data_IF_991503529987
#
_entry.id   IF_991503529987
#
_cell.length_a   1.000
_cell.length_b   1.000
_cell.length_c   1.000
_cell.angle_alpha   90.00
_cell.angle_beta   90.00
_cell.angle_gamma   90.00
#
_symmetry.space_group_name_H-M   'P 1'
#
loop_
_entity.id
_entity.type
_entity.pdbx_description
1 polymer ?
#
# COMPACT_ATOMS: atom_id res chain seq x y z
N UNK A 1 -26.32 17.98 -5.32
CA UNK A 1 -26.97 18.42 -3.95
C UNK A 1 -25.71 19.41 -3.81
N UNK A 2 -26.07 20.90 -3.42
CA UNK A 2 -24.98 21.88 -2.75
C UNK A 2 -25.09 21.22 -1.15
N UNK A 3 -23.54 21.25 -0.98
CA UNK A 3 -22.86 20.83 0.37
C UNK A 3 -22.93 20.97 1.45
N UNK A 4 -23.99 20.45 1.85
CA UNK A 4 -24.21 21.02 3.33
C UNK A 4 -23.90 21.39 4.50
N UNK A 5 -22.08 20.80 4.02
CA UNK A 5 -21.11 20.98 5.21
C UNK A 5 -20.96 22.86 5.16
N UNK A 6 -20.81 23.15 3.97
CA UNK A 6 -20.66 24.54 3.99
C UNK A 6 -21.27 25.91 4.58
N UNK A 7 -22.55 24.87 5.21
CA UNK A 7 -23.23 26.02 6.04
C UNK A 7 -23.06 25.29 7.33
N UNK A 8 -22.40 24.62 7.75
CA UNK A 8 -22.01 24.31 9.15
C UNK A 8 -20.61 24.47 9.43
N UNK A 9 -19.61 24.52 8.41
CA UNK A 9 -18.51 25.43 8.71
C UNK A 9 -18.30 26.27 8.36
N UNK A 10 -17.00 26.56 9.68
CA UNK A 10 -16.51 28.38 9.78
C UNK A 10 -16.08 28.87 8.13
N UNK A 11 -16.29 30.11 7.87
CA UNK A 11 -16.57 30.73 6.73
C UNK A 11 -15.33 30.39 5.53
N UNK A 12 -14.19 30.33 6.17
CA UNK A 12 -12.53 29.91 6.30
C UNK A 12 -12.40 28.72 6.07
N UNK A 13 -13.05 27.82 6.44
CA UNK A 13 -12.82 26.25 6.59
C UNK A 13 -13.17 25.86 5.11
N UNK A 14 -12.28 25.14 4.36
CA UNK A 14 -12.72 24.41 3.82
C UNK A 14 -12.93 22.83 3.84
N UNK A 15 -13.70 21.99 3.22
CA UNK A 15 -14.04 20.47 3.92
C UNK A 15 -12.77 19.45 2.91
N UNK A 16 -12.19 18.79 3.29
CA UNK A 16 -11.41 17.57 2.46
C UNK A 16 -11.91 16.24 3.12
N UNK A 17 -11.31 15.92 2.11
CA UNK A 17 -11.38 14.18 1.93
C UNK A 17 -10.69 13.58 2.28
N UNK A 18 -10.41 12.61 3.45
CA UNK A 18 -9.23 11.61 4.00
C UNK A 18 -9.98 10.34 3.91
N UNK A 19 -9.55 9.73 3.36
CA UNK A 19 -9.97 8.34 2.78
C UNK A 19 -8.83 7.43 2.84
N UNK A 20 -8.42 6.31 3.24
CA UNK A 20 -7.83 4.79 3.62
C UNK A 20 -8.72 4.01 2.74
N UNK A 21 -8.04 3.52 1.83
CA UNK A 21 -8.57 2.54 1.18
C UNK A 21 -7.71 0.83 1.57
N UNK A 22 -8.56 -0.50 1.83
CA UNK A 22 -7.71 -1.28 1.91
C UNK A 22 -8.86 -2.93 1.05
N UNK A 23 -7.98 -3.56 0.91
CA UNK A 23 -8.71 -4.59 -0.17
C UNK A 23 -8.29 -5.79 0.57
N UNK A 24 -9.83 -6.31 0.67
CA UNK A 24 -9.15 -7.94 1.16
C UNK A 24 -10.12 -8.60 0.47
N UNK A 25 -9.85 -9.91 0.71
CA UNK A 25 -10.50 -11.48 0.28
C UNK A 25 -11.36 -12.36 1.23
N UNK A 26 -11.57 -13.29 0.67
CA UNK A 26 -12.58 -14.62 1.81
C UNK A 26 -11.02 -15.28 2.87
N UNK A 27 -9.79 -14.94 2.49
CA UNK A 27 -8.94 -14.52 3.04
C UNK A 27 -8.08 -13.72 3.68
N UNK A 28 -9.05 -12.66 4.02
CA UNK A 28 -8.77 -11.97 4.94
C UNK A 28 -8.18 -10.85 4.01
N UNK A 29 -7.20 -9.74 5.22
CA UNK A 29 -6.43 -8.36 4.58
C UNK A 29 -5.82 -8.58 3.31
N UNK A 30 -5.92 -8.29 2.11
CA UNK A 30 -4.74 -8.60 1.20
C UNK A 30 -4.04 -6.98 0.63
N UNK A 31 -4.57 -5.70 0.28
CA UNK A 31 -3.39 -4.62 0.31
C UNK A 31 -4.55 -3.65 0.96
N UNK A 32 -3.52 -2.65 1.35
CA UNK A 32 -4.27 -1.30 1.75
C UNK A 32 -2.06 -0.43 2.05
N UNK A 33 -2.77 0.96 2.53
CA UNK A 33 -1.58 1.86 2.33
C UNK A 33 -0.05 0.78 3.18
N UNK A 34 -0.43 0.39 4.14
CA UNK A 34 0.91 -0.01 5.13
C UNK A 34 1.30 -1.41 3.88
N UNK A 35 0.86 -2.10 3.51
CA UNK A 35 1.53 -3.19 2.56
C UNK A 35 2.11 -2.61 1.26
N UNK A 36 0.76 -1.83 0.57
CA UNK A 36 1.67 -1.14 -0.65
C UNK A 36 2.93 0.00 -0.18
N UNK A 37 3.03 0.47 0.88
CA UNK A 37 4.47 1.07 1.20
C UNK A 37 5.28 -0.31 1.28
N UNK A 38 5.08 -0.81 2.12
CA UNK A 38 6.12 -2.10 2.54
C UNK A 38 6.50 -2.66 1.27
N UNK A 39 6.00 -2.99 0.09
CA UNK A 39 6.26 -3.51 -1.71
C UNK A 39 7.22 -2.03 -2.05
N UNK A 40 6.57 -1.29 -2.18
CA UNK A 40 7.67 0.37 -2.34
C UNK A 40 8.77 0.06 -1.92
N UNK A 41 9.07 0.20 -0.62
CA UNK A 41 10.33 0.18 0.77
C UNK A 41 11.44 -0.82 0.10
N UNK A 42 10.44 -2.49 -0.59
CA UNK A 42 11.95 -3.40 -0.94
C UNK A 42 12.01 -3.20 -2.26
N UNK A 43 11.54 -2.68 -2.96
CA UNK A 43 11.84 -2.62 -4.07
C UNK A 43 12.66 -1.27 -3.87
N UNK A 44 12.77 -0.07 -3.56
CA UNK A 44 13.87 0.82 -3.08
C UNK A 44 15.34 0.31 -2.46
N UNK A 45 14.95 -0.99 -1.38
CA UNK A 45 15.85 -1.06 -0.55
C UNK A 45 16.73 -2.19 -0.91
N UNK A 46 16.18 -3.23 -1.85
CA UNK A 46 16.35 -4.92 -1.94
C UNK A 46 16.50 -5.61 -0.91
N UNK A 47 15.34 -4.96 0.44
CA UNK A 47 15.49 -5.99 1.34
C UNK A 47 14.79 -5.70 2.16
N UNK A 48 13.78 -6.84 2.80
CA UNK A 48 12.79 -6.93 4.10
C UNK A 48 13.25 -6.12 5.25
N UNK A 49 14.67 -6.62 5.49
CA UNK A 49 14.89 -5.88 6.81
C UNK A 49 14.78 -4.48 7.00
N UNK A 50 15.66 -4.00 5.83
CA UNK A 50 15.41 -2.40 5.69
C UNK A 50 14.11 -1.54 5.20
N UNK A 51 13.36 -2.44 4.70
CA UNK A 51 12.33 -1.65 4.43
C UNK A 51 11.31 -2.02 5.95
N UNK A 52 11.38 -3.02 6.37
CA UNK A 52 10.90 -3.21 8.07
C UNK A 52 11.53 -1.99 8.79
N UNK A 53 12.72 -1.74 8.93
CA UNK A 53 13.32 -1.05 9.69
C UNK A 53 12.54 0.43 9.49
N UNK A 54 12.61 0.97 8.11
CA UNK A 54 12.15 2.25 7.82
C UNK A 54 11.03 2.32 8.20
N UNK A 55 10.09 1.41 8.30
CA UNK A 55 8.35 1.23 8.33
C UNK A 55 8.24 1.19 10.17
N UNK A 56 9.71 0.75 11.16
CA UNK A 56 9.44 0.89 12.43
C UNK A 56 8.29 -0.47 12.87
N UNK A 57 8.54 -1.37 12.07
CA UNK A 57 8.26 -2.32 12.53
C UNK A 57 9.12 -4.00 12.67
N UNK A 58 8.99 -5.19 13.02
CA UNK A 58 9.64 -5.70 13.33
C UNK A 58 10.07 -6.67 11.75
N UNK A 59 10.68 -7.92 11.53
CA UNK A 59 10.99 -8.06 10.03
C UNK A 59 10.13 -9.16 10.43
N UNK A 60 9.70 -9.90 11.20
CA UNK A 60 8.44 -10.97 11.00
C UNK A 60 7.48 -10.31 10.75
N UNK A 61 7.02 -9.24 11.36
CA UNK A 61 5.57 -8.65 10.61
C UNK A 61 5.53 -8.39 9.21
N UNK A 62 6.55 -7.71 8.67
CA UNK A 62 7.14 -7.54 7.84
C UNK A 62 6.87 -8.63 6.12
N UNK A 63 7.76 -10.04 7.00
CA UNK A 63 7.39 -11.30 6.45
C UNK A 63 6.25 -11.97 5.86
N UNK A 64 5.91 -11.52 7.40
CA UNK A 64 4.28 -12.26 7.84
C UNK A 64 3.24 -11.42 6.33
N UNK A 65 3.86 -9.82 6.33
CA UNK A 65 2.47 -9.37 5.33
C UNK A 65 2.68 -9.70 4.14
N UNK A 66 4.23 -10.06 3.65
CA UNK A 66 4.90 -10.62 2.25
C UNK A 66 4.09 -11.50 2.20
N UNK A 67 4.46 -12.75 3.05
CA UNK A 67 3.77 -13.90 2.91
C UNK A 67 2.22 -14.24 2.83
N UNK A 68 1.47 -13.30 3.70
CA UNK A 68 0.01 -13.60 3.16
C UNK A 68 -0.42 -12.60 1.40
N UNK A 69 0.27 -11.75 1.05
CA UNK A 69 -0.42 -11.20 0.06
C UNK A 69 0.37 -12.14 -1.33
N UNK A 70 1.30 -13.02 -1.24
CA UNK A 70 1.81 -13.96 -1.78
C UNK A 70 0.85 -15.47 -2.23
N UNK A 71 0.26 -15.81 -0.96
CA UNK A 71 -0.49 -16.94 -1.07
C UNK A 71 -2.05 -16.42 -1.35
N UNK A 72 -2.26 -15.28 -1.53
CA UNK A 72 -3.60 -14.42 -1.88
C UNK A 72 -3.34 -14.17 -4.19
N UNK A 73 -1.81 -14.66 -4.33
CA UNK A 73 -1.83 -14.29 -5.61
C UNK A 73 -1.32 -15.39 -6.58
N UNK A 74 -1.50 -15.55 -7.88
CA UNK A 74 -0.98 -16.43 -8.37
C UNK A 74 0.41 -16.46 -9.15
N UNK A 75 1.28 -15.26 -8.77
CA UNK A 75 2.08 -14.90 -8.50
C UNK A 75 2.51 -14.72 -7.89
N UNK A 76 3.84 -14.50 -6.91
CA UNK A 76 4.51 -14.23 -6.25
C UNK A 76 4.63 -12.70 -6.58
N UNK A 77 4.51 -11.63 -5.39
CA UNK A 77 4.82 -9.76 -5.31
C UNK A 77 6.00 -9.77 -5.10
N UNK A 78 6.69 -10.63 -4.12
CA UNK A 78 8.19 -10.40 -3.79
C UNK A 78 8.71 -11.75 -3.74
N UNK A 79 10.10 -12.00 -4.23
CA UNK A 79 10.90 -13.24 -4.22
C UNK A 79 12.27 -12.47 -3.40
N UNK A 80 12.82 -13.62 -2.39
CA UNK A 80 13.78 -13.77 -1.98
C UNK A 80 14.71 -14.66 -2.31
N UNK A 81 16.31 -14.39 -3.04
CA UNK A 81 17.20 -15.38 -3.42
C UNK A 81 17.90 -15.41 -1.83
N UNK A 82 18.08 -16.31 -1.48
CA UNK A 82 19.04 -17.20 -0.67
C UNK A 82 20.69 -17.48 -1.23
N UNK A 83 21.29 -16.24 -0.43
CA UNK A 83 22.72 -17.11 -0.24
C UNK A 83 23.40 -17.02 -1.24
N UNK A 84 24.41 -16.10 -1.50
CA UNK A 84 25.90 -15.99 -1.78
C UNK A 84 26.81 -14.90 -1.75
N UNK A 85 28.10 -15.08 -1.94
CA UNK A 85 29.23 -13.96 -1.28
C UNK A 85 28.34 -12.47 -0.94
N UNK A 86 27.89 -12.01 -2.12
CA UNK A 86 27.19 -10.70 -1.88
C UNK A 86 25.69 -10.69 -1.34
N UNK A 87 25.29 -11.44 -0.46
CA UNK A 87 23.93 -11.19 0.13
C UNK A 87 22.84 -11.79 -0.75
N UNK A 88 22.31 -12.51 -0.23
CA UNK A 88 20.58 -12.56 -0.21
C UNK A 88 19.82 -11.79 -0.63
N UNK A 89 19.65 -11.32 -2.14
CA UNK A 89 18.54 -10.14 -2.17
C UNK A 89 17.22 -10.35 -2.04
N UNK A 90 16.37 -9.69 -1.87
CA UNK A 90 15.03 -9.31 -2.09
C UNK A 90 14.36 -8.65 -3.44
N UNK A 91 13.47 -8.93 -3.92
CA UNK A 91 12.65 -7.96 -5.29
C UNK A 91 11.73 -8.01 -5.00
N UNK A 92 11.12 -7.00 -5.24
CA UNK A 92 9.61 -6.96 -5.88
C UNK A 92 9.59 -7.22 -7.43
N UNK A 93 8.73 -8.43 -7.39
CA UNK A 93 8.00 -8.77 -8.85
C UNK A 93 7.76 -7.97 -9.84
N UNK A 94 7.83 -8.18 -11.44
CA UNK A 94 6.58 -7.44 -12.02
C UNK A 94 5.44 -7.09 -11.72
N UNK A 95 4.66 -8.69 -11.29
CA UNK A 95 3.30 -8.31 -10.69
C UNK A 95 3.37 -7.45 -9.12
N UNK A 96 3.76 -7.41 -8.61
CA UNK A 96 4.22 -6.83 -6.84
C UNK A 96 4.07 -4.74 -7.78
N UNK A 97 4.88 -5.03 -8.69
CA UNK A 97 5.08 -3.53 -9.16
C UNK A 97 3.61 -2.80 -9.97
N UNK A 98 2.86 -3.77 -10.60
CA UNK A 98 1.73 -3.38 -11.50
C UNK A 98 1.05 -3.33 -10.53
N UNK A 99 0.90 -4.04 -9.08
CA UNK A 99 -0.12 -4.09 -7.72
C UNK A 99 0.10 -2.89 -7.28
N UNK A 100 1.32 -2.18 -7.18
CA UNK A 100 1.51 -1.21 -6.91
C UNK A 100 0.96 0.00 -7.22
N UNK A 101 1.18 0.46 -8.75
CA UNK A 101 0.63 1.39 -9.77
C UNK A 101 -1.01 1.26 -10.08
N UNK A 102 -1.63 -0.22 -9.93
CA UNK A 102 -2.75 -0.39 -9.40
C UNK A 102 -3.52 0.48 -8.36
N UNK A 103 -3.11 0.12 -7.43
CA UNK A 103 -3.28 0.23 -6.06
C UNK A 103 -3.73 1.92 -5.95
N UNK A 104 -2.43 2.71 -6.47
CA UNK A 104 -1.93 3.92 -5.90
C UNK A 104 -3.11 5.32 -7.11
N UNK A 105 -3.54 4.42 -8.44
CA UNK A 105 -4.11 4.81 -9.45
C UNK A 105 -5.71 4.33 -8.63
N UNK A 106 -6.14 3.21 -8.48
CA UNK A 106 -7.57 3.27 -7.55
C UNK A 106 -7.75 4.35 -6.23
N UNK A 107 -6.64 4.61 -5.62
CA UNK A 107 -6.34 5.58 -4.67
C UNK A 107 -6.71 6.73 -5.54
N UNK A 108 -6.20 8.16 -6.05
CA UNK A 108 -6.34 9.14 -6.61
C UNK A 108 -7.67 8.92 -7.13
N UNK A 109 -8.17 8.33 -8.02
CA UNK A 109 -9.36 8.13 -9.00
C UNK A 109 -10.23 8.00 -7.46
N UNK A 110 -10.37 7.86 -6.63
CA UNK A 110 -11.42 7.53 -5.56
C UNK A 110 -11.45 8.88 -4.87
N UNK A 111 -9.73 9.37 -4.05
CA UNK A 111 -9.95 10.59 -3.80
C UNK A 111 -10.10 11.60 -4.77
N UNK A 112 -10.34 11.83 -5.30
CA UNK A 112 -10.63 13.04 -7.03
C UNK A 112 -11.94 13.06 -7.19
N UNK A 113 -12.64 11.36 -6.89
CA UNK A 113 -14.25 11.36 -6.94
C UNK A 113 -14.95 11.90 -5.26
N UNK A 114 -13.98 11.89 -4.49
CA UNK A 114 -14.46 12.25 -3.01
C UNK A 114 -14.61 13.72 -2.78
N UNK A 115 -13.16 14.50 -3.51
CA UNK A 115 -13.24 15.76 -3.46
C UNK A 115 -14.18 16.55 -4.06
N UNK A 116 -14.55 15.72 -5.32
CA UNK A 116 -15.34 16.22 -6.47
C UNK A 116 -16.94 16.38 -5.36
N UNK A 117 -17.09 15.35 -4.35
CA UNK A 117 -18.36 15.73 -3.67
C UNK A 117 -18.38 16.63 -2.93
N UNK A 118 -17.44 17.00 -2.43
CA UNK A 118 -16.91 18.28 -1.53
C UNK A 118 -16.87 19.54 -2.27
N UNK A 119 -16.51 19.68 -3.10
CA UNK A 119 -17.04 21.03 -3.69
C UNK A 119 -18.25 21.48 -4.16
#
# INVERSE_FOLDING_TARGET
MPNKLKEVLKPNLKPEAWLTIRIGTSEGRFLGPGRVELLERIAETGSINKAAQSMKMSYKKAWEMIHDMNEQCKEPLVISKSGGEDGGGTQVTEQGLLLIKEYKKLVEEIQSFAESKLR
#
